data_IF_430601641923
#
_entry.id   IF_430601641923
#
_cell.length_a   1.000
_cell.length_b   1.000
_cell.length_c   1.000
_cell.angle_alpha   90.00
_cell.angle_beta   90.00
_cell.angle_gamma   90.00
#
_symmetry.space_group_name_H-M   'P 1'
#
loop_
_entity.id
_entity.type
_entity.pdbx_description
1 polymer ?
#
# COMPACT_ATOMS: atom_id res chain seq x y z
N UNK A 1 -24.33 8.23 -19.56
CA UNK A 1 -24.40 8.76 -18.13
C UNK A 1 -23.54 8.10 -17.47
N UNK A 2 -22.86 8.24 -16.85
CA UNK A 2 -21.46 7.74 -15.79
C UNK A 2 -22.31 8.61 -14.24
N UNK A 3 -23.05 7.59 -13.60
CA UNK A 3 -23.18 8.15 -12.21
C UNK A 3 -21.61 7.94 -11.58
N UNK A 4 -21.69 9.66 -10.78
CA UNK A 4 -20.27 9.52 -10.13
C UNK A 4 -20.96 9.23 -8.82
N UNK A 5 -20.09 7.93 -8.27
CA UNK A 5 -20.20 7.94 -6.95
C UNK A 5 -19.58 8.63 -5.67
N UNK A 6 -20.10 9.60 -5.27
CA UNK A 6 -19.32 11.07 -4.06
C UNK A 6 -19.35 9.85 -3.13
N UNK A 7 -17.75 9.54 -2.75
CA UNK A 7 -17.33 9.02 -1.39
C UNK A 7 -18.00 9.78 -0.44
N UNK A 8 -18.97 9.48 0.20
CA UNK A 8 -19.28 10.12 1.64
C UNK A 8 -18.86 9.61 2.77
N UNK A 9 -17.91 8.75 2.86
CA UNK A 9 -17.57 7.82 4.09
C UNK A 9 -16.44 8.90 4.82
N UNK A 10 -17.47 9.33 5.92
CA UNK A 10 -17.13 9.93 7.01
C UNK A 10 -17.18 8.99 8.11
N UNK A 11 -15.72 8.41 8.48
CA UNK A 11 -15.94 7.33 9.26
C UNK A 11 -16.01 7.91 11.16
N UNK A 12 -17.25 8.63 11.01
CA UNK A 12 -17.42 8.64 12.29
C UNK A 12 -18.06 7.33 12.80
N UNK A 13 -18.01 6.73 14.16
CA UNK A 13 -18.81 5.99 14.89
C UNK A 13 -18.37 4.54 14.55
N UNK A 14 -17.54 4.37 13.81
CA UNK A 14 -17.08 2.92 13.91
C UNK A 14 -17.14 2.03 15.31
N UNK A 15 -17.81 0.83 15.52
CA UNK A 15 -17.50 -0.09 16.51
C UNK A 15 -17.01 -1.10 16.76
N UNK A 16 -15.92 -0.81 17.74
CA UNK A 16 -14.97 -1.72 17.33
C UNK A 16 -15.32 -3.17 18.63
N UNK A 17 -15.29 -3.90 18.55
CA UNK A 17 -15.69 -5.24 19.74
C UNK A 17 -14.38 -5.96 20.38
N UNK A 18 -13.94 -5.14 21.60
CA UNK A 18 -12.41 -6.06 22.19
C UNK A 18 -13.19 -6.35 23.67
N UNK A 19 -12.96 -7.44 24.06
CA UNK A 19 -12.98 -8.24 25.18
C UNK A 19 -14.51 -8.26 25.40
N UNK A 20 -15.67 -9.01 24.36
CA UNK A 20 -16.67 -8.97 24.55
C UNK A 20 -17.75 -7.66 24.80
N UNK A 21 -17.14 -7.09 24.75
CA UNK A 21 -17.88 -5.27 25.25
C UNK A 21 -17.27 -4.39 23.81
N UNK A 22 -18.86 -3.79 23.47
CA UNK A 22 -18.77 -3.03 21.84
C UNK A 22 -18.24 -1.14 22.50
N UNK A 23 -17.40 -1.20 21.80
CA UNK A 23 -16.63 0.46 22.25
C UNK A 23 -16.50 0.88 20.91
N UNK A 24 -16.93 2.43 20.73
CA UNK A 24 -17.08 3.43 20.34
C UNK A 24 -15.10 3.69 20.26
N UNK A 25 -14.76 3.53 18.64
CA UNK A 25 -13.31 4.05 17.99
C UNK A 25 -12.35 5.11 19.31
N UNK A 26 -13.65 6.17 18.93
CA UNK A 26 -13.34 7.59 19.49
C UNK A 26 -13.28 7.70 21.24
N UNK A 27 -13.71 6.70 21.64
CA UNK A 27 -14.14 6.21 23.55
C UNK A 27 -12.67 5.45 23.65
N UNK A 28 -11.83 5.00 22.97
CA UNK A 28 -10.64 4.48 23.26
C UNK A 28 -9.31 5.09 23.52
N UNK A 29 -8.49 5.64 24.38
CA UNK A 29 -7.65 6.50 24.26
C UNK A 29 -6.43 5.59 23.95
N UNK A 30 -6.64 5.19 22.81
CA UNK A 30 -5.49 4.58 22.11
C UNK A 30 -4.20 5.17 22.19
N UNK A 31 -3.41 4.64 22.57
CA UNK A 31 -2.26 5.31 22.85
C UNK A 31 -1.81 5.07 21.49
N UNK A 32 -1.80 6.32 20.81
CA UNK A 32 -0.88 6.77 19.23
C UNK A 32 0.70 6.25 19.11
N UNK A 33 1.35 6.05 19.91
CA UNK A 33 2.39 5.64 20.03
C UNK A 33 2.17 4.18 19.74
N UNK A 34 1.38 3.26 19.74
CA UNK A 34 0.83 1.75 18.87
C UNK A 34 0.30 1.58 17.46
N UNK A 35 0.28 2.96 17.08
CA UNK A 35 -0.49 3.50 15.52
C UNK A 35 1.18 4.26 14.50
N UNK A 36 2.20 4.30 15.54
CA UNK A 36 3.03 4.92 15.12
C UNK A 36 3.38 3.76 13.92
N UNK A 37 3.50 2.58 13.78
CA UNK A 37 3.65 1.76 12.66
C UNK A 37 2.64 1.86 11.79
N UNK A 38 1.33 2.42 11.59
CA UNK A 38 0.70 3.22 11.18
C UNK A 38 0.11 4.79 10.00
N UNK A 39 1.00 5.34 10.59
CA UNK A 39 1.25 6.73 10.39
C UNK A 39 2.37 7.45 10.15
N UNK A 40 3.31 6.58 10.82
CA UNK A 40 4.08 7.76 10.87
C UNK A 40 5.88 7.29 9.77
N UNK A 41 5.58 6.87 8.33
CA UNK A 41 6.28 7.06 7.92
C UNK A 41 6.08 5.09 7.25
N UNK A 42 6.19 4.42 5.99
CA UNK A 42 6.62 2.93 6.14
C UNK A 42 8.16 2.62 6.56
N UNK A 43 8.45 1.83 7.39
CA UNK A 43 9.78 1.48 7.83
C UNK A 43 10.57 0.96 7.00
N UNK A 44 11.13 1.45 5.45
CA UNK A 44 11.56 1.13 4.73
C UNK A 44 11.48 -0.60 4.58
N UNK A 45 12.68 -0.94 4.01
CA UNK A 45 12.22 -2.89 3.54
C UNK A 45 11.96 -3.21 5.02
N UNK A 46 10.49 -3.98 5.22
CA UNK A 46 9.91 -4.57 5.92
C UNK A 46 11.01 -5.54 6.45
N UNK A 47 11.30 -5.67 8.37
CA UNK A 47 12.22 -6.41 8.84
C UNK A 47 12.07 -7.69 7.89
N UNK A 48 13.20 -8.85 8.28
CA UNK A 48 13.51 -9.97 7.54
C UNK A 48 11.82 -10.85 8.46
N UNK A 49 10.63 -10.88 7.39
CA UNK A 49 9.78 -11.56 7.99
C UNK A 49 9.99 -13.28 8.08
N UNK A 50 10.05 -13.53 9.03
CA UNK A 50 9.99 -15.76 9.43
C UNK A 50 9.12 -15.86 8.43
N UNK A 51 8.11 -15.62 7.53
CA UNK A 51 7.17 -16.16 6.45
C UNK A 51 7.61 -15.18 5.35
N UNK A 52 8.14 -16.72 4.08
CA UNK A 52 8.53 -15.57 3.11
C UNK A 52 7.38 -15.78 2.19
N UNK A 53 7.18 -14.60 1.32
CA UNK A 53 5.74 -14.53 0.91
C UNK A 53 6.07 -15.19 -0.89
N UNK A 54 5.85 -16.19 -0.87
CA UNK A 54 5.20 -16.95 -2.35
C UNK A 54 4.05 -16.10 -3.02
N UNK A 55 4.58 -16.02 -4.51
CA UNK A 55 3.21 -15.90 -5.70
C UNK A 55 3.37 -16.85 -5.83
N UNK A 56 2.39 -17.91 -6.25
CA UNK A 56 2.11 -19.39 -6.33
C UNK A 56 1.65 -18.56 -8.34
N UNK A 57 2.32 -19.10 -9.26
CA UNK A 57 1.73 -18.66 -10.70
C UNK A 57 0.92 -20.30 -11.01
N UNK A 58 -0.33 -20.26 -11.49
CA UNK A 58 -0.87 -21.05 -11.84
C UNK A 58 0.09 -21.99 -13.20
N UNK A 59 -0.53 -23.10 -13.00
CA UNK A 59 0.39 -24.33 -14.08
C UNK A 59 0.29 -23.75 -15.68
N UNK A 60 1.64 -23.35 -16.74
CA UNK A 60 0.99 -23.28 -17.78
C UNK A 60 0.95 -21.41 -17.72
N UNK A 61 1.31 -20.64 -16.79
CA UNK A 61 1.17 -18.95 -17.02
C UNK A 61 2.30 -18.91 -17.76
N UNK A 62 2.40 -17.72 -19.07
CA UNK A 62 3.71 -17.59 -18.79
C UNK A 62 3.87 -16.12 -18.91
N UNK A 63 4.96 -15.40 -18.68
CA UNK A 63 5.11 -14.03 -18.55
C UNK A 63 4.57 -12.99 -19.72
N UNK A 64 4.10 -11.79 -19.11
CA UNK A 64 3.68 -11.16 -20.04
C UNK A 64 4.52 -9.56 -19.71
N UNK A 65 4.72 -9.01 -21.01
CA UNK A 65 5.01 -7.74 -21.34
C UNK A 65 4.03 -6.96 -21.44
N UNK A 66 3.75 -5.85 -20.90
CA UNK A 66 3.20 -4.73 -21.37
C UNK A 66 4.20 -3.35 -21.45
N UNK A 67 3.64 -3.12 -22.82
CA UNK A 67 4.16 -1.66 -22.25
C UNK A 67 4.17 -0.79 -21.29
N UNK A 68 4.93 0.58 -20.93
CA UNK A 68 4.11 1.23 -19.87
C UNK A 68 3.13 2.29 -20.92
N UNK A 69 2.06 2.89 -19.52
CA UNK A 69 1.24 3.51 -20.12
C UNK A 69 1.58 5.10 -20.51
N UNK A 70 1.28 5.91 -21.72
CA UNK A 70 1.60 7.35 -22.02
C UNK A 70 0.87 8.11 -20.85
N UNK A 71 2.42 8.82 -20.23
CA UNK A 71 2.09 9.85 -19.44
C UNK A 71 2.50 11.25 -19.58
N UNK A 72 1.80 12.25 -19.17
CA UNK A 72 2.58 13.98 -19.44
C UNK A 72 3.62 13.77 -18.86
N UNK A 73 4.18 15.27 -19.54
CA UNK A 73 5.73 15.40 -18.53
C UNK A 73 6.41 15.64 -17.13
N UNK A 74 4.58 16.15 -16.69
CA UNK A 74 4.87 16.48 -15.34
C UNK A 74 4.52 15.25 -14.41
N UNK A 75 3.39 14.19 -15.14
CA UNK A 75 3.06 12.89 -14.23
C UNK A 75 4.38 12.57 -14.24
N UNK A 76 5.39 12.04 -15.41
CA UNK A 76 6.48 11.58 -15.59
C UNK A 76 7.56 12.02 -14.44
N UNK A 77 7.44 13.44 -14.21
CA UNK A 77 8.62 14.09 -13.55
C UNK A 77 7.94 13.58 -12.10
N UNK A 78 7.03 13.37 -11.20
CA UNK A 78 6.64 13.07 -10.56
C UNK A 78 6.69 11.85 -10.10
N UNK A 79 6.62 10.60 -11.44
CA UNK A 79 7.27 9.34 -11.03
C UNK A 79 8.42 8.93 -10.85
N UNK A 80 8.81 10.09 -11.35
CA UNK A 80 10.53 10.05 -10.96
C UNK A 80 10.74 9.73 -9.70
N UNK A 81 10.66 10.76 -9.23
CA UNK A 81 10.76 11.41 -8.32
C UNK A 81 10.45 10.55 -6.99
N UNK A 82 8.97 9.98 -7.53
CA UNK A 82 8.71 8.97 -6.30
C UNK A 82 9.40 7.64 -6.59
N UNK A 83 9.87 7.00 -7.44
CA UNK A 83 10.66 5.58 -7.93
C UNK A 83 12.05 6.35 -7.26
N UNK A 84 12.62 7.33 -7.00
CA UNK A 84 14.06 7.74 -6.44
C UNK A 84 13.93 7.51 -4.93
N UNK A 85 12.68 8.24 -4.34
CA UNK A 85 12.89 7.96 -3.18
C UNK A 85 12.58 6.38 -2.43
N UNK A 86 11.63 5.99 -3.73
CA UNK A 86 11.35 4.91 -2.78
C UNK A 86 12.83 3.27 -3.17
N UNK A 87 13.80 3.86 -3.99
CA UNK A 87 15.01 2.96 -4.72
C UNK A 87 15.71 3.82 -3.28
N UNK A 88 16.05 5.25 -2.76
CA UNK A 88 16.82 5.06 -1.74
C UNK A 88 16.18 4.80 -0.09
N UNK A 89 14.71 4.52 -0.46
CA UNK A 89 14.30 3.89 1.01
C UNK A 89 14.23 1.65 1.30
N UNK A 90 14.93 1.59 -0.14
CA UNK A 90 15.56 0.38 -0.45
C UNK A 90 13.87 -0.57 -0.76
N UNK A 91 12.58 0.23 -0.47
CA UNK A 91 11.37 -0.95 -1.01
C UNK A 91 11.64 -1.23 -2.09
N UNK A 92 12.01 -1.04 -3.46
CA UNK A 92 12.57 -1.60 -4.78
C UNK A 92 13.85 -1.61 -4.67
N UNK A 93 14.64 -2.60 -6.26
CA UNK A 93 15.46 -2.38 -6.70
C UNK A 93 15.62 -2.91 -8.24
N UNK A 94 16.42 -2.07 -9.25
CA UNK A 94 16.15 -2.67 -10.17
C UNK A 94 16.06 -3.84 -10.84
N UNK A 95 16.01 -4.81 -11.88
CA UNK A 95 15.56 -6.07 -12.23
C UNK A 95 15.39 -6.13 -13.61
N UNK A 96 15.78 -7.46 -14.16
CA UNK A 96 15.22 -7.84 -15.55
C UNK A 96 14.67 -8.81 -15.40
N UNK A 97 13.21 -8.34 -16.04
CA UNK A 97 12.15 -9.47 -15.51
C UNK A 97 11.35 -9.90 -17.00
N UNK A 98 11.21 -10.76 -17.37
CA UNK A 98 10.77 -11.21 -18.31
C UNK A 98 8.78 -10.55 -17.78
N UNK A 99 8.43 -10.49 -16.97
CA UNK A 99 7.56 -9.72 -16.88
C UNK A 99 6.98 -8.32 -17.24
N UNK A 100 8.38 -7.88 -17.53
CA UNK A 100 8.07 -6.10 -18.07
C UNK A 100 9.01 -5.68 -16.44
#
# INVERSE_FOLDING_TARGET
MQDSVPITHVYRDLLLRFDDKIRVINALPLDICEFDIILDELPGIPPVREVEFNIELILGSEPIFKAPYRMARIELKELKDQLQEWLERGFIRPSVSPWG
#
